data_IF_495248620773
#
_entry.id   IF_495248620773
#
_cell.length_a   1.000
_cell.length_b   1.000
_cell.length_c   1.000
_cell.angle_alpha   90.00
_cell.angle_beta   90.00
_cell.angle_gamma   90.00
#
_symmetry.space_group_name_H-M   'P 1'
#
loop_
_entity.id
_entity.type
_entity.pdbx_description
1 polymer ?
#
# COMPACT_ATOMS: atom_id res chain seq x y z
N UNK A 1 8.89 -0.03 -10.10
CA UNK A 1 8.48 -0.29 -8.19
C UNK A 1 7.51 0.60 -8.08
N UNK A 2 6.35 0.85 -7.76
CA UNK A 2 5.55 1.91 -7.16
C UNK A 2 5.84 2.11 -5.92
N UNK A 3 5.83 3.31 -5.47
CA UNK A 3 5.70 3.63 -3.87
C UNK A 3 4.92 4.17 -3.40
N UNK A 4 4.23 4.50 -2.01
CA UNK A 4 3.23 5.09 -1.63
C UNK A 4 3.23 7.10 -2.38
N UNK A 5 2.18 7.10 -2.77
CA UNK A 5 2.18 8.68 -3.21
C UNK A 5 2.41 8.42 -4.72
N UNK A 6 2.86 7.58 -5.54
CA UNK A 6 2.30 7.51 -6.79
C UNK A 6 1.27 7.11 -7.20
N UNK A 7 1.12 8.01 -7.97
CA UNK A 7 -0.51 8.15 -8.79
C UNK A 7 -0.46 7.23 -9.99
N UNK A 8 -0.85 6.39 -10.60
CA UNK A 8 -0.82 5.39 -11.85
C UNK A 8 -2.22 6.00 -12.96
N UNK A 9 -1.49 5.74 -14.03
CA UNK A 9 -2.76 6.28 -15.34
C UNK A 9 -1.91 6.28 -16.66
N UNK A 10 -2.48 5.04 -16.96
CA UNK A 10 -2.30 4.85 -18.79
C UNK A 10 -3.45 5.52 -19.46
N UNK A 11 -3.24 7.06 -19.83
CA UNK A 11 -3.86 7.70 -21.09
C UNK A 11 -5.13 7.67 -21.40
N UNK A 12 -6.25 8.78 -21.50
CA UNK A 12 -7.03 9.42 -21.49
C UNK A 12 -8.29 9.36 -20.40
N UNK A 13 -8.58 10.13 -19.44
CA UNK A 13 -9.82 10.44 -18.15
C UNK A 13 -10.62 10.17 -19.06
N UNK A 14 -11.10 9.26 -18.30
CA UNK A 14 -12.68 8.71 -17.28
C UNK A 14 -13.18 9.92 -16.79
N UNK A 15 -13.92 11.04 -16.03
CA UNK A 15 -13.96 11.84 -15.42
C UNK A 15 -13.44 11.00 -13.81
N UNK A 16 -12.47 11.41 -13.14
CA UNK A 16 -12.06 11.48 -11.89
C UNK A 16 -12.92 12.18 -10.72
N UNK A 17 -12.78 11.92 -9.92
CA UNK A 17 -13.73 12.82 -8.80
C UNK A 17 -12.76 13.92 -8.58
N UNK A 18 -13.86 14.89 -7.68
CA UNK A 18 -12.83 16.40 -7.52
C UNK A 18 -11.90 15.91 -6.39
N UNK A 19 -10.74 16.80 -6.58
CA UNK A 19 -9.80 16.72 -5.30
C UNK A 19 -10.01 17.32 -3.68
N UNK A 20 -11.08 17.92 -3.69
CA UNK A 20 -11.86 18.26 -2.58
C UNK A 20 -12.88 17.10 -1.94
N UNK A 21 -13.24 15.94 -2.78
CA UNK A 21 -13.99 14.90 -2.99
C UNK A 21 -12.88 13.79 -2.30
N UNK A 22 -11.95 13.74 -2.93
CA UNK A 22 -10.94 12.82 -2.20
C UNK A 22 -10.12 13.06 -1.30
N UNK A 23 -9.83 14.23 -1.06
CA UNK A 23 -9.28 14.73 0.40
C UNK A 23 -10.18 14.56 1.77
N UNK A 24 -11.69 14.20 1.04
CA UNK A 24 -12.33 14.08 1.56
C UNK A 24 -12.69 12.68 2.50
N UNK A 25 -12.48 11.83 1.22
CA UNK A 25 -12.40 10.37 1.31
C UNK A 25 -11.04 9.72 1.91
N UNK A 26 -9.61 10.33 1.70
CA UNK A 26 -8.69 10.21 2.65
C UNK A 26 -8.67 10.40 3.76
N UNK A 27 -9.72 11.35 4.11
CA UNK A 27 -9.70 11.87 5.60
C UNK A 27 -10.69 10.87 6.66
N UNK A 28 -11.20 10.29 5.73
CA UNK A 28 -12.54 9.43 6.48
C UNK A 28 -11.77 8.08 6.67
N UNK A 29 -10.50 7.80 6.39
CA UNK A 29 -10.40 5.94 6.16
C UNK A 29 -8.72 6.40 7.36
N UNK A 30 -8.71 5.49 8.35
CA UNK A 30 -8.07 5.28 8.97
C UNK A 30 -6.47 4.76 8.64
N UNK A 31 -5.98 4.82 9.00
CA UNK A 31 -4.64 4.02 8.74
C UNK A 31 -4.18 2.66 9.04
N UNK A 32 -5.68 1.89 9.74
CA UNK A 32 -5.74 0.44 10.15
C UNK A 32 -6.28 -0.21 8.84
N UNK A 33 -7.28 0.41 8.31
CA UNK A 33 -8.01 0.20 7.22
C UNK A 33 -7.37 -0.06 5.91
N UNK A 34 -6.95 1.04 5.44
CA UNK A 34 -5.84 1.04 4.58
C UNK A 34 -4.77 -0.13 4.26
N UNK A 35 -4.59 -0.45 5.92
CA UNK A 35 -3.36 -1.19 6.14
C UNK A 35 -3.93 -2.99 5.50
N UNK A 36 -5.05 -3.40 6.43
CA UNK A 36 -6.12 -4.48 6.08
C UNK A 36 -6.37 -4.37 4.93
N UNK A 37 -6.38 -3.61 4.09
CA UNK A 37 -6.60 -4.02 2.29
C UNK A 37 -5.47 -4.71 1.49
N UNK A 38 -4.12 -3.27 2.22
CA UNK A 38 -3.22 -4.20 1.51
C UNK A 38 -2.78 -5.69 1.95
N UNK A 39 -2.97 -5.79 3.27
CA UNK A 39 -2.88 -7.14 4.31
C UNK A 39 -3.72 -8.56 3.20
N UNK A 40 -4.64 -8.18 3.27
CA UNK A 40 -5.71 -8.92 2.04
C UNK A 40 -5.23 -9.11 0.98
N UNK A 41 -4.69 -8.38 0.13
CA UNK A 41 -3.96 -8.63 -1.05
C UNK A 41 -3.06 -9.31 -1.02
N UNK A 42 -2.17 -9.67 0.43
CA UNK A 42 -0.59 -10.18 0.46
C UNK A 42 -1.59 -11.75 0.68
N UNK A 43 -2.68 -12.22 0.73
CA UNK A 43 -2.66 -13.54 0.78
C UNK A 43 -1.60 -14.49 0.02
N UNK A 44 -1.05 -14.08 -1.22
CA UNK A 44 -0.20 -15.07 -1.75
C UNK A 44 1.50 -15.21 -1.39
N UNK A 45 1.87 -15.98 -0.80
CA UNK A 45 3.71 -15.41 0.18
C UNK A 45 4.30 -15.05 -1.24
N UNK A 46 4.13 -15.13 -2.40
CA UNK A 46 4.99 -15.50 -3.14
C UNK A 46 5.20 -14.12 -3.76
N UNK A 47 4.07 -12.73 -3.66
CA UNK A 47 3.99 -11.79 -4.06
C UNK A 47 4.85 -10.56 -3.14
N UNK A 48 6.30 -10.14 -4.33
CA UNK A 48 6.65 -9.53 -3.63
C UNK A 48 6.32 -8.14 -2.77
N UNK A 49 5.44 -7.52 -3.54
CA UNK A 49 4.43 -6.53 -3.42
C UNK A 49 2.83 -6.21 -3.61
N UNK A 50 2.73 -5.98 -2.67
CA UNK A 50 0.86 -5.94 -2.21
C UNK A 50 0.70 -4.05 -1.83
N UNK A 51 -0.39 -3.10 -2.30
CA UNK A 51 -0.71 -2.68 -2.70
C UNK A 51 -2.18 -1.99 -2.11
N UNK A 52 -2.58 -1.00 -1.40
CA UNK A 52 -3.42 -0.50 -1.46
C UNK A 52 -3.94 0.47 -1.77
N UNK A 53 -4.87 1.36 -2.35
CA UNK A 53 -4.96 1.84 -3.34
C UNK A 53 -6.09 2.32 -3.60
N UNK A 54 -6.69 3.68 -3.71
CA UNK A 54 -7.42 4.51 -3.79
C UNK A 54 -7.78 5.13 -5.55
N UNK A 55 -8.90 3.91 -5.49
CA UNK A 55 -9.43 4.37 -6.84
C UNK A 55 -9.93 6.21 -7.46
N UNK A 56 -9.73 6.89 -7.98
CA UNK A 56 -9.90 8.17 -8.11
C UNK A 56 -11.41 8.34 -9.17
N UNK A 57 -11.76 7.86 -9.63
CA UNK A 57 -12.72 7.91 -10.46
C UNK A 57 -14.04 7.56 -9.54
N UNK A 58 -14.34 6.17 -8.78
CA UNK A 58 -14.97 6.00 -7.52
C UNK A 58 -15.07 5.84 -5.76
N UNK A 59 -13.77 6.74 -6.02
CA UNK A 59 -13.28 7.01 -4.26
C UNK A 59 -13.26 5.47 -3.40
N UNK A 60 -13.19 4.40 -4.69
CA UNK A 60 -13.01 3.25 -3.46
C UNK A 60 -11.79 2.61 -3.31
N UNK A 61 -11.64 2.81 -1.75
CA UNK A 61 -9.95 2.03 -1.37
C UNK A 61 -10.29 -0.04 -2.46
N UNK A 62 -9.03 -0.05 -3.13
CA UNK A 62 -8.98 -1.28 -3.50
C UNK A 62 -7.28 -2.27 -3.24
N UNK A 63 -6.98 -3.41 -2.94
CA UNK A 63 -6.41 -4.15 -2.41
C UNK A 63 -5.36 -4.84 -4.06
N UNK A 64 -4.25 -4.60 -4.41
CA UNK A 64 -4.30 -5.78 -5.88
C UNK A 64 -2.25 -6.07 -5.58
N UNK A 65 -2.16 -7.12 -5.69
CA UNK A 65 -0.65 -7.71 -5.98
C UNK A 65 0.01 -6.69 -7.54
N UNK A 66 0.76 -6.47 -7.31
CA UNK A 66 2.20 -5.33 -8.42
C UNK A 66 1.33 -5.25 -10.02
N UNK A 67 1.18 -6.82 -9.79
CA UNK A 67 0.69 -7.40 -11.52
C UNK A 67 -0.39 -7.67 -12.05
N UNK A 68 -1.31 -7.34 -11.45
CA UNK A 68 -2.84 -7.64 -11.16
C UNK A 68 -3.60 -6.28 -11.92
N UNK A 69 -3.06 -5.45 -11.48
CA UNK A 69 -3.72 -3.56 -11.46
C UNK A 69 -3.97 -3.04 -13.07
N UNK A 70 -5.54 -3.07 -13.34
CA UNK A 70 -5.67 -2.59 -14.34
C UNK A 70 -5.44 -1.13 -14.63
N UNK A 71 -4.52 -1.19 -15.42
CA UNK A 71 -3.80 -0.33 -16.03
C UNK A 71 -4.74 1.28 -16.61
N UNK A 72 -5.92 0.67 -17.36
CA UNK A 72 -7.02 1.67 -17.44
C UNK A 72 -8.01 2.93 -16.68
N UNK A 73 -7.32 2.76 -15.34
CA UNK A 73 -7.90 3.20 -14.19
C UNK A 73 -6.40 4.12 -13.45
N UNK A 74 -7.61 5.21 -12.84
CA UNK A 74 -6.53 6.71 -12.34
C UNK A 74 -6.66 5.34 -10.87
N UNK A 75 -5.38 5.28 -10.28
CA UNK A 75 -4.88 4.91 -8.88
C UNK A 75 -4.20 6.20 -8.20
N UNK A 76 -4.47 6.47 -6.82
CA UNK A 76 -3.37 6.91 -5.90
C UNK A 76 -3.05 5.57 -4.95
N UNK A 77 -1.62 5.36 -4.77
CA UNK A 77 -1.36 4.45 -4.00
C UNK A 77 -1.34 5.23 -2.39
N UNK A 78 -1.70 4.51 -1.74
CA UNK A 78 -1.94 4.73 -0.28
C UNK A 78 -1.19 4.12 0.96
N UNK A 79 -0.77 2.58 0.20
CA UNK A 79 -0.19 1.64 1.30
C UNK A 79 0.65 0.82 -0.23
N UNK A 80 2.05 0.14 0.25
CA UNK A 80 2.92 -0.65 -0.04
C UNK A 80 3.17 -1.65 1.47
N UNK A 81 3.04 -2.85 0.91
CA UNK A 81 3.61 -3.57 1.67
C UNK A 81 4.27 -4.79 1.11
N UNK A 82 5.61 -4.91 2.03
CA UNK A 82 6.89 -6.28 0.93
C UNK A 82 6.98 -7.12 1.92
N UNK A 83 6.44 -8.27 2.26
CA UNK A 83 6.50 -9.38 2.94
C UNK A 83 7.58 -9.99 2.86
N UNK A 84 8.02 -10.09 1.88
CA UNK A 84 9.59 -10.84 1.02
C UNK A 84 10.77 -10.06 1.36
N UNK A 85 10.79 -8.60 1.89
CA UNK A 85 11.87 -7.52 2.62
C UNK A 85 11.64 -7.65 3.35
N UNK A 86 10.83 -8.20 4.19
CA UNK A 86 10.64 -7.90 5.81
C UNK A 86 12.18 -8.84 5.99
N UNK A 87 12.86 -8.19 6.81
CA UNK A 87 14.00 -8.93 7.66
C UNK A 87 13.46 -9.33 9.00
N UNK A 88 13.65 -11.19 8.74
CA UNK A 88 12.80 -11.68 9.72
C UNK A 88 13.19 -11.45 11.14
N UNK A 89 14.27 -11.08 11.46
CA UNK A 89 15.34 -10.76 12.10
C UNK A 89 14.02 -9.41 13.16
N UNK A 90 13.22 -8.51 12.55
CA UNK A 90 12.33 -7.53 13.51
C UNK A 90 11.19 -8.26 13.39
N UNK A 91 11.06 -9.50 13.38
CA UNK A 91 9.53 -9.84 13.21
C UNK A 91 9.61 -11.23 14.42
N UNK A 92 10.64 -11.88 14.66
CA UNK A 92 10.74 -13.00 15.14
C UNK A 92 12.08 -13.16 15.88
N UNK A 93 11.74 -13.38 17.02
CA UNK A 93 12.78 -13.81 18.14
C UNK A 93 13.82 -14.52 17.75
N UNK A 94 15.13 -14.58 18.69
CA UNK A 94 16.08 -15.38 18.53
C UNK A 94 16.02 -17.18 18.36
N UNK A 95 14.54 -17.34 19.32
CA UNK A 95 14.55 -18.80 18.67
C UNK A 95 14.04 -19.16 17.42
N UNK A 96 12.94 -18.77 17.37
CA UNK A 96 12.15 -18.54 16.05
C UNK A 96 12.85 -18.00 14.98
N UNK A 97 13.65 -17.55 15.27
CA UNK A 97 14.35 -17.07 13.98
C UNK A 97 15.93 -18.34 13.84
N UNK A 98 16.47 -18.95 14.13
CA UNK A 98 16.99 -20.26 14.40
C UNK A 98 16.37 -21.28 13.54
N UNK A 99 14.76 -21.10 13.57
CA UNK A 99 13.89 -22.49 13.43
C UNK A 99 13.90 -21.94 11.88
N UNK A 100 13.24 -20.63 11.47
CA UNK A 100 13.05 -20.29 10.80
C UNK A 100 14.01 -20.40 9.52
N UNK A 101 15.35 -20.17 10.29
CA UNK A 101 16.44 -20.44 9.36
C UNK A 101 16.84 -21.89 8.38
N UNK A 102 16.14 -22.76 9.08
CA UNK A 102 16.26 -23.90 9.18
C UNK A 102 15.23 -24.79 8.20
N UNK A 103 14.21 -23.55 8.03
CA UNK A 103 13.15 -24.09 7.34
C UNK A 103 12.78 -23.76 6.12
N UNK A 104 13.42 -22.68 5.40
CA UNK A 104 13.57 -22.58 3.91
C UNK A 104 12.84 -22.09 3.00
N UNK A 105 11.34 -21.76 3.83
CA UNK A 105 10.39 -21.11 3.12
C UNK A 105 10.26 -19.67 3.46
N UNK A 106 9.12 -19.17 2.65
CA UNK A 106 8.48 -17.53 2.96
C UNK A 106 7.99 -17.58 4.58
N UNK A 107 8.74 -15.94 5.25
CA UNK A 107 8.41 -15.88 6.26
C UNK A 107 6.50 -16.02 6.82
N UNK A 108 5.78 -15.97 5.68
CA UNK A 108 4.62 -15.88 6.07
C UNK A 108 4.04 -17.41 5.91
N UNK A 109 4.70 -18.52 4.84
CA UNK A 109 4.03 -19.89 5.31
C UNK A 109 5.42 -20.87 6.90
N UNK A 110 6.33 -19.86 7.14
CA UNK A 110 6.47 -20.26 8.71
C UNK A 110 5.62 -19.88 9.32
N UNK A 111 5.42 -18.64 9.47
CA UNK A 111 4.55 -17.97 10.65
C UNK A 111 3.37 -19.16 10.96
N UNK A 112 2.50 -19.39 9.58
CA UNK A 112 1.44 -20.29 9.07
C UNK A 112 1.59 -21.44 9.78
N UNK A 113 2.84 -22.61 9.39
CA UNK A 113 3.06 -23.67 10.26
C UNK A 113 3.19 -23.87 11.45
N UNK A 114 4.12 -22.83 12.40
CA UNK A 114 4.43 -22.43 13.68
C UNK A 114 3.33 -21.53 14.39
N UNK A 115 2.15 -21.85 13.93
CA UNK A 115 1.31 -20.75 14.11
C UNK A 115 1.28 -19.39 14.82
N UNK A 116 2.39 -18.81 14.68
CA UNK A 116 2.08 -17.27 14.89
C UNK A 116 1.59 -16.41 14.07
N UNK A 117 0.95 -15.76 14.62
CA UNK A 117 0.30 -13.92 14.20
C UNK A 117 1.32 -13.44 13.85
N UNK A 118 1.75 -13.47 12.22
CA UNK A 118 1.99 -12.69 11.67
C UNK A 118 1.65 -11.61 11.56
N UNK A 119 0.71 -11.24 11.07
CA UNK A 119 -0.24 -9.75 10.97
C UNK A 119 0.00 -8.90 12.15
N UNK A 120 -0.34 -9.35 13.69
CA UNK A 120 -0.16 -8.78 14.48
C UNK A 120 1.40 -8.60 14.69
N UNK A 121 2.26 -9.32 14.33
CA UNK A 121 3.33 -8.43 14.52
C UNK A 121 4.25 -7.48 13.62
N UNK A 122 3.40 -7.66 12.12
CA UNK A 122 4.26 -6.53 11.07
C UNK A 122 3.42 -5.56 11.71
N UNK A 123 2.07 -5.31 12.07
CA UNK A 123 1.25 -4.39 12.77
C UNK A 123 2.65 -3.90 13.60
N UNK A 124 2.94 -4.51 14.97
CA UNK A 124 3.51 -3.89 16.15
C UNK A 124 5.14 -3.80 15.61
N UNK A 125 5.94 -4.27 14.61
CA UNK A 125 6.78 -3.39 14.04
C UNK A 125 6.37 -2.35 12.83
N UNK A 126 6.27 -1.83 12.48
CA UNK A 126 5.34 -1.06 11.17
C UNK A 126 5.09 0.03 12.18
N UNK A 127 3.76 0.20 13.41
CA UNK A 127 3.72 0.97 13.81
C UNK A 127 4.68 1.18 14.67
N UNK A 128 5.91 1.04 15.00
CA UNK A 128 6.98 1.77 15.56
C UNK A 128 7.61 2.49 14.41
N UNK A 129 7.48 2.23 12.93
CA UNK A 129 8.30 3.00 12.29
C UNK A 129 7.09 4.38 11.23
N UNK A 130 6.13 3.85 11.64
CA UNK A 130 5.20 4.80 11.57
C UNK A 130 4.81 5.98 12.28
N UNK A 131 5.04 5.75 13.51
CA UNK A 131 4.90 6.94 14.56
C UNK A 131 6.15 7.44 14.31
N UNK A 132 7.15 7.24 13.70
CA UNK A 132 8.74 8.01 13.22
C UNK A 132 8.64 9.04 12.16
N UNK A 133 7.59 8.38 11.08
CA UNK A 133 7.34 8.67 9.84
C UNK A 133 6.04 9.16 9.09
N UNK A 134 5.06 8.94 10.07
CA UNK A 134 3.87 9.46 9.04
C UNK A 134 3.52 11.08 8.48
N UNK A 135 4.51 11.72 8.86
CA UNK A 135 4.59 13.27 8.79
C UNK A 135 4.82 13.42 7.02
N UNK A 136 6.06 12.50 6.89
CA UNK A 136 6.56 12.06 5.85
C UNK A 136 5.99 12.20 4.29
N UNK A 137 4.97 10.74 4.55
CA UNK A 137 4.01 9.89 4.18
C UNK A 137 2.87 10.93 3.85
N UNK A 138 2.17 11.97 4.65
CA UNK A 138 0.93 12.32 4.29
C UNK A 138 1.16 13.89 3.42
N UNK A 139 2.69 14.06 3.72
CA UNK A 139 3.39 15.25 2.68
C UNK A 139 3.31 15.22 1.43
N UNK A 140 3.92 13.68 0.91
CA UNK A 140 4.07 12.98 -0.25
C UNK A 140 2.94 12.45 -0.57
N UNK A 141 1.72 12.16 -0.39
CA UNK A 141 0.80 12.09 -0.51
C UNK A 141 -0.78 13.33 -1.06
N UNK A 142 0.10 14.70 -0.48
CA UNK A 142 -1.04 15.40 -0.73
C UNK A 142 -0.54 16.10 -1.82
N UNK A 143 1.46 16.63 -2.30
CA UNK A 143 2.08 16.83 -3.38
C UNK A 143 1.79 16.17 -4.32
N UNK A 144 1.56 14.74 -4.54
CA UNK A 144 1.21 13.66 -5.50
C UNK A 144 -0.15 14.05 -6.19
N UNK A 145 -1.28 14.45 -5.29
CA UNK A 145 -2.55 14.26 -5.82
C UNK A 145 -2.43 15.73 -6.38
N UNK A 146 -2.13 17.05 -5.53
CA UNK A 146 -2.14 18.64 -5.90
C UNK A 146 -1.14 18.89 -7.32
N UNK A 147 -0.15 18.05 -7.91
CA UNK A 147 0.20 18.15 -8.71
C UNK A 147 -0.65 17.17 -9.95
N UNK A 148 -1.17 16.07 -9.80
CA UNK A 148 -1.94 15.33 -10.64
C UNK A 148 -3.39 16.15 -11.20
N UNK A 149 -3.93 16.83 -10.02
CA UNK A 149 -5.25 18.14 -10.58
C UNK A 149 -4.75 19.00 -11.13
N UNK A 150 -3.71 19.22 -10.76
CA UNK A 150 -3.07 21.12 -11.68
C UNK A 150 -2.49 20.88 -13.16
N UNK A 151 -2.02 19.39 -13.02
CA UNK A 151 -1.59 19.10 -14.26
C UNK A 151 -3.14 18.60 -15.55
N UNK A 152 -3.59 17.82 -14.85
CA UNK A 152 -5.20 17.57 -15.96
C UNK A 152 -6.28 18.84 -15.61
N UNK A 153 -5.78 19.67 -15.26
CA UNK A 153 -6.57 21.35 -15.35
C UNK A 153 -5.94 21.57 -16.41
N UNK A 154 -4.94 21.74 -16.46
CA UNK A 154 -4.25 22.35 -17.85
C UNK A 154 -3.90 21.95 -18.60
N UNK A 155 -4.43 20.83 -19.06
CA UNK A 155 -4.68 19.90 -20.35
C UNK A 155 -6.46 20.08 -21.08
N UNK A 156 -7.29 20.64 -20.21
CA UNK A 156 -8.53 20.94 -20.43
C UNK A 156 -9.03 22.60 -21.03
N UNK A 157 -7.64 23.24 -20.54
CA UNK A 157 -8.47 24.63 -20.87
C UNK A 157 -6.76 24.48 -22.34
N UNK A 158 -6.48 23.47 -22.66
CA UNK A 158 -5.82 24.03 -23.76
C UNK A 158 -6.58 23.76 -25.26
N UNK A 159 -7.32 22.87 -25.23
CA UNK A 159 -8.22 22.67 -26.44
C UNK A 159 -9.33 23.65 -26.76
#
# INVERSE_FOLDING_TARGET
MLSSGSIICEESPSEVLELSAIKSILNAYSGSEIFDIAWEASINPWVENTYAMLNLHSGKLVGHEEFTMKLNTSYLILRKIRLQSLNPGDILNEKELMEFHRFGKPLQVYCENSNLNLKQRVIEYESNIWAQCSWYWEAIITESLDNFYDNSMNQAVGD
#
